data_IF_014504433398
#
_entry.id   IF_014504433398
#
_cell.length_a   1.000
_cell.length_b   1.000
_cell.length_c   1.000
_cell.angle_alpha   90.00
_cell.angle_beta   90.00
_cell.angle_gamma   90.00
#
_symmetry.space_group_name_H-M   'P 1'
#
loop_
_entity.id
_entity.type
_entity.pdbx_description
1 polymer ?
#
# COMPACT_ATOMS: atom_id res chain seq x y z
N UNK A 1 -11.67 8.08 14.59
CA UNK A 1 -9.80 7.41 14.73
C UNK A 1 -9.24 7.01 13.87
N UNK A 2 -9.94 5.50 13.32
CA UNK A 2 -8.33 4.57 12.58
C UNK A 2 -8.71 5.44 10.78
N UNK A 3 -9.78 5.75 10.72
CA UNK A 3 -10.41 6.39 9.19
C UNK A 3 -9.84 7.59 9.40
N UNK A 4 -8.97 8.70 10.36
CA UNK A 4 -8.96 10.11 10.16
C UNK A 4 -7.31 9.29 10.39
N UNK A 5 -6.77 8.49 10.60
CA UNK A 5 -5.37 7.76 10.52
C UNK A 5 -4.79 7.75 9.56
N UNK A 6 -5.91 7.03 8.46
CA UNK A 6 -5.62 6.72 6.80
C UNK A 6 -5.68 7.90 6.19
N UNK A 7 -6.74 8.84 6.71
CA UNK A 7 -6.91 10.54 5.86
C UNK A 7 -5.45 10.91 5.87
N UNK A 8 -4.87 11.37 7.23
CA UNK A 8 -3.65 11.66 7.83
C UNK A 8 -2.38 11.11 7.05
N UNK A 9 -2.14 9.76 6.72
CA UNK A 9 -0.99 8.83 6.37
C UNK A 9 -1.30 9.66 4.67
N UNK A 10 -2.24 9.68 4.22
CA UNK A 10 -2.46 10.23 2.96
C UNK A 10 -2.25 11.50 2.78
N UNK A 11 -2.45 12.43 3.13
CA UNK A 11 -2.55 13.42 3.07
C UNK A 11 -1.47 13.94 3.54
N UNK A 12 -0.09 13.35 3.86
CA UNK A 12 1.07 13.27 4.23
C UNK A 12 2.07 12.70 3.01
N UNK A 13 1.49 12.44 1.58
CA UNK A 13 2.06 12.36 0.66
C UNK A 13 2.10 13.28 -0.29
N UNK A 14 3.40 13.50 -1.27
CA UNK A 14 3.47 14.74 -1.58
C UNK A 14 4.13 14.39 -3.18
N UNK A 15 3.37 13.91 -4.50
CA UNK A 15 3.38 13.44 -6.28
C UNK A 15 3.98 14.43 -6.54
N UNK A 16 4.11 15.57 -5.93
CA UNK A 16 4.43 16.66 -7.07
C UNK A 16 5.17 17.73 -5.71
N UNK A 17 5.89 18.46 -5.51
CA UNK A 17 6.69 19.87 -4.82
C UNK A 17 5.23 20.80 -4.74
N UNK A 18 4.66 20.95 -3.63
CA UNK A 18 4.17 21.98 -3.04
C UNK A 18 2.07 21.38 -3.06
N UNK A 19 2.66 19.81 -3.53
CA UNK A 19 1.05 18.90 -4.08
C UNK A 19 0.81 18.18 -2.81
N UNK A 20 -0.19 17.91 -2.04
CA UNK A 20 -0.45 16.41 -1.67
C UNK A 20 -2.08 15.80 -1.87
N UNK A 21 -2.02 14.65 -1.72
CA UNK A 21 -2.88 14.30 -1.96
C UNK A 21 -4.04 14.48 -0.89
N UNK A 22 -5.49 14.63 -1.01
CA UNK A 22 -6.42 14.80 -0.39
C UNK A 22 -7.21 13.44 0.36
N UNK A 23 -6.63 13.12 1.57
CA UNK A 23 -7.17 11.84 2.10
C UNK A 23 -8.19 11.55 2.56
N UNK A 24 -8.71 12.39 2.53
CA UNK A 24 -10.52 12.39 2.59
C UNK A 24 -11.23 12.35 0.88
N UNK A 25 -10.67 13.12 -0.16
CA UNK A 25 -11.39 12.23 -1.24
C UNK A 25 -11.36 10.70 -1.68
N UNK A 26 -9.99 10.62 -1.40
CA UNK A 26 -9.07 9.35 -1.32
C UNK A 26 -9.77 8.20 -0.48
N UNK A 27 -10.32 8.31 0.67
CA UNK A 27 -10.30 7.40 1.75
C UNK A 27 -11.12 6.18 1.69
N UNK A 28 -12.04 6.76 0.25
CA UNK A 28 -12.76 4.89 0.16
C UNK A 28 -12.21 4.31 -0.36
N UNK A 29 -11.12 4.34 -1.32
CA UNK A 29 -10.46 3.90 -2.21
C UNK A 29 -9.00 3.14 -1.47
N UNK A 30 -8.58 3.94 -0.43
CA UNK A 30 -7.44 3.85 0.34
C UNK A 30 -7.82 2.46 1.39
N UNK A 31 -9.46 2.55 1.97
CA UNK A 31 -9.86 1.63 2.56
C UNK A 31 -9.78 0.43 1.83
N UNK A 32 -10.44 0.46 0.66
CA UNK A 32 -10.31 -0.68 -0.16
C UNK A 32 -8.80 -1.51 -0.55
N UNK A 33 -8.10 -0.54 -1.07
CA UNK A 33 -6.82 -1.24 -1.18
C UNK A 33 -6.25 -2.06 0.29
N UNK A 34 -5.92 -1.37 1.66
CA UNK A 34 -5.50 -1.67 2.25
C UNK A 34 -6.07 -2.87 3.27
N UNK A 35 -7.19 -2.93 3.38
CA UNK A 35 -8.15 -4.10 3.17
C UNK A 35 -8.32 -5.71 2.26
N UNK A 36 -8.63 -4.81 0.87
CA UNK A 36 -8.66 -5.97 0.46
C UNK A 36 -6.89 -6.60 0.28
N UNK A 37 -5.70 -5.57 0.22
CA UNK A 37 -4.89 -6.92 0.12
C UNK A 37 -4.16 -7.54 1.37
N UNK A 38 -4.67 -6.91 2.66
CA UNK A 38 -5.01 -7.48 3.92
C UNK A 38 -5.93 -9.11 4.07
N UNK A 39 -6.99 -8.98 3.55
CA UNK A 39 -7.60 -9.77 2.89
C UNK A 39 -6.89 -11.20 2.18
N UNK A 40 -6.66 -9.99 0.77
CA UNK A 40 -6.24 -11.05 -0.14
C UNK A 40 -4.59 -12.16 0.64
N UNK A 41 -4.09 -11.58 1.40
CA UNK A 41 -2.77 -12.24 1.64
C UNK A 41 -3.01 -13.29 2.41
N UNK A 42 -3.77 -13.06 3.66
CA UNK A 42 -4.81 -14.17 4.44
C UNK A 42 -5.18 -15.61 3.59
N UNK A 43 -6.20 -14.95 2.57
CA UNK A 43 -7.09 -16.22 1.30
C UNK A 43 -5.03 -16.58 0.96
N UNK A 44 -4.35 -16.26 0.66
CA UNK A 44 -3.29 -16.86 -0.40
C UNK A 44 -2.47 -17.41 1.13
N UNK A 45 -2.33 -17.61 1.94
CA UNK A 45 -1.56 -18.38 3.11
C UNK A 45 -2.16 -19.46 3.14
N UNK A 46 -3.72 -19.25 3.23
CA UNK A 46 -4.88 -20.38 3.61
C UNK A 46 -4.62 -21.60 2.41
N UNK A 47 -4.80 -20.70 0.94
CA UNK A 47 -4.68 -21.73 0.04
C UNK A 47 -3.23 -22.46 0.15
N UNK A 48 -2.27 -21.82 0.52
CA UNK A 48 -1.16 -22.90 0.61
C UNK A 48 -1.14 -23.54 2.30
N UNK A 49 -2.20 -23.88 2.71
CA UNK A 49 -2.14 -24.43 4.34
C UNK A 49 -1.69 -23.87 5.29
N UNK A 50 -1.09 -22.39 5.07
CA UNK A 50 -0.50 -22.05 6.44
C UNK A 50 1.21 -22.15 5.73
N UNK A 51 1.74 -23.18 4.94
CA UNK A 51 3.22 -23.47 4.24
C UNK A 51 3.35 -22.49 3.42
N UNK A 52 5.00 -22.09 3.25
CA UNK A 52 5.22 -21.33 2.00
C UNK A 52 5.13 -21.98 0.96
N UNK A 53 4.86 -21.03 -0.13
CA UNK A 53 5.07 -21.88 -1.53
C UNK A 53 6.44 -22.17 -2.02
N UNK A 54 6.45 -22.36 -3.30
CA UNK A 54 7.65 -23.01 -4.20
C UNK A 54 8.31 -21.21 -4.36
N UNK A 55 10.07 -21.08 -3.81
CA UNK A 55 10.92 -19.90 -4.26
C UNK A 55 10.74 -19.85 -6.07
N UNK A 56 10.71 -19.28 -6.20
CA UNK A 56 10.66 -19.03 -7.57
C UNK A 56 11.24 -17.36 -8.28
N UNK A 57 12.13 -17.41 -9.39
CA UNK A 57 13.08 -16.61 -9.80
C UNK A 57 13.84 -15.76 -8.26
N UNK A 58 14.27 -16.63 -7.37
CA UNK A 58 15.00 -16.12 -6.20
C UNK A 58 13.68 -15.34 -5.62
N UNK A 59 12.48 -15.70 -5.09
CA UNK A 59 11.49 -14.77 -4.67
C UNK A 59 10.96 -15.69 -3.89
N UNK A 60 10.50 -15.55 -2.22
CA UNK A 60 9.52 -16.28 -1.52
C UNK A 60 8.01 -15.86 -2.39
N UNK A 61 7.30 -17.18 -1.96
CA UNK A 61 5.77 -16.93 -2.49
C UNK A 61 5.17 -15.72 -1.56
N UNK A 62 5.91 -15.27 -0.68
CA UNK A 62 5.45 -14.14 0.40
C UNK A 62 6.02 -12.67 -0.17
N UNK A 63 7.19 -12.25 -1.31
CA UNK A 63 7.29 -11.78 -1.61
C UNK A 63 6.94 -11.28 -2.93
N UNK A 64 6.74 -12.38 -3.68
CA UNK A 64 6.33 -12.78 -4.81
C UNK A 64 4.56 -11.90 -4.83
N UNK A 65 3.82 -12.17 -3.81
CA UNK A 65 2.62 -12.13 -3.69
C UNK A 65 2.64 -10.13 -3.24
N UNK A 66 3.54 -9.77 -2.55
CA UNK A 66 3.71 -8.23 -2.64
C UNK A 66 4.21 -7.46 -4.09
N UNK A 67 5.21 -8.32 -4.96
CA UNK A 67 5.48 -7.93 -5.88
C UNK A 67 4.66 -7.90 -6.91
N UNK A 68 3.48 -9.17 -6.86
CA UNK A 68 2.32 -8.62 -8.01
C UNK A 68 1.83 -7.56 -7.67
N UNK A 69 1.44 -7.45 -6.43
CA UNK A 69 0.68 -6.10 -6.03
C UNK A 69 0.98 -4.90 -6.75
N UNK A 70 2.56 -4.35 -6.84
CA UNK A 70 3.47 -3.71 -6.83
C UNK A 70 3.08 -3.39 -8.57
N UNK A 71 3.47 -4.61 -9.04
CA UNK A 71 3.16 -4.20 -10.92
C UNK A 71 2.42 -4.35 -11.10
N UNK A 72 1.00 -4.12 -10.70
CA UNK A 72 -0.35 -3.95 -11.09
C UNK A 72 -0.81 -2.49 -10.87
N UNK A 73 -0.03 -1.90 -10.81
CA UNK A 73 0.44 -0.13 -10.36
C UNK A 73 1.16 0.53 -11.16
N UNK A 74 1.87 -0.15 -11.90
CA UNK A 74 3.05 0.39 -12.82
C UNK A 74 2.31 1.08 -13.71
N UNK A 75 2.22 2.63 -12.83
CA UNK A 75 2.08 3.62 -14.40
C UNK A 75 2.67 4.49 -14.04
N UNK A 76 2.85 5.65 -14.91
CA UNK A 76 3.39 7.02 -15.00
C UNK A 76 2.41 7.54 -15.40
N UNK A 77 2.57 9.10 -14.99
CA UNK A 77 1.45 10.51 -15.25
C UNK A 77 2.63 11.70 -15.79
N UNK A 78 2.20 12.04 -16.27
CA UNK A 78 2.34 13.79 -17.35
C UNK A 78 1.95 14.48 -15.81
N UNK A 79 2.55 15.47 -15.52
CA UNK A 79 2.37 16.29 -14.43
C UNK A 79 1.12 17.18 -14.67
N UNK A 80 0.70 17.58 -15.45
CA UNK A 80 -0.95 18.40 -15.60
C UNK A 80 -2.16 17.34 -15.35
N UNK A 81 -1.55 15.79 -15.84
CA UNK A 81 -2.94 14.90 -15.86
C UNK A 81 -2.64 14.45 -14.11
N UNK A 82 -1.56 14.63 -13.51
CA UNK A 82 -1.60 14.40 -11.47
C UNK A 82 -2.21 15.43 -11.20
N UNK A 83 -1.80 16.83 -11.88
CA UNK A 83 -2.76 17.50 -11.00
C UNK A 83 -4.03 18.15 -10.87
N UNK A 84 -4.92 17.17 -12.14
CA UNK A 84 -6.05 17.17 -12.29
C UNK A 84 -6.23 16.11 -11.69
N UNK A 85 -6.16 15.04 -11.85
CA UNK A 85 -6.26 13.90 -10.89
C UNK A 85 -6.31 14.28 -9.71
N UNK A 86 -5.21 14.94 -8.71
CA UNK A 86 -5.19 15.11 -7.55
C UNK A 86 -6.25 15.55 -6.95
N UNK A 87 -7.24 16.83 -7.86
CA UNK A 87 -8.62 17.46 -7.56
C UNK A 87 -10.10 16.62 -7.65
N UNK A 88 -9.89 15.57 -8.77
CA UNK A 88 -11.14 14.64 -8.92
C UNK A 88 -10.97 13.10 -8.56
N UNK A 89 -10.30 12.75 -9.11
CA UNK A 89 -9.99 11.19 -8.73
C UNK A 89 -10.24 10.60 -7.39
N UNK A 90 -10.82 9.92 -6.98
CA UNK A 90 -11.02 9.34 -5.63
C UNK A 90 -10.11 8.12 -4.94
N UNK A 91 -8.98 7.75 -6.83
CA UNK A 91 -8.12 7.22 -6.24
C UNK A 91 -6.99 8.20 -6.21
N UNK A 92 -6.06 7.28 -5.09
CA UNK A 92 -4.40 7.92 -5.04
C UNK A 92 -3.49 7.58 -6.08
N UNK A 93 -2.81 8.34 -6.63
CA UNK A 93 -1.53 8.09 -7.71
C UNK A 93 -1.23 6.71 -7.16
N UNK A 94 -0.94 6.26 -8.46
CA UNK A 94 -0.71 4.59 -8.45
C UNK A 94 0.47 4.37 -7.37
N UNK A 95 1.72 5.10 -7.73
CA UNK A 95 3.01 4.52 -6.53
C UNK A 95 1.98 4.73 -4.99
N UNK A 96 1.16 5.67 -4.77
CA UNK A 96 1.00 5.82 -3.66
C UNK A 96 0.09 4.34 -2.83
N UNK A 97 -0.72 4.16 -4.34
CA UNK A 97 -1.61 2.91 -3.87
C UNK A 97 -0.59 1.78 -3.89
N UNK A 98 0.52 1.53 -4.47
CA UNK A 98 1.69 0.79 -4.42
C UNK A 98 1.77 0.24 -2.66
N UNK A 99 2.51 1.50 -2.60
CA UNK A 99 3.37 1.98 -1.35
C UNK A 99 2.24 1.85 -0.23
N UNK A 100 1.16 2.53 0.20
CA UNK A 100 0.49 2.99 1.18
C UNK A 100 0.03 1.77 2.22
N UNK A 101 -1.03 1.30 1.49
CA UNK A 101 -1.35 -0.05 1.36
C UNK A 101 -0.29 -0.76 2.53
N UNK A 102 0.62 -1.34 1.53
CA UNK A 102 1.49 -2.33 2.43
C UNK A 102 2.22 -2.24 3.61
N UNK A 103 2.77 -0.52 3.36
CA UNK A 103 3.23 -0.24 4.71
C UNK A 103 3.17 -0.37 6.08
N UNK A 104 1.27 -1.02 5.87
CA UNK A 104 0.67 -0.84 7.18
C UNK A 104 0.76 -2.34 7.77
N UNK A 105 1.09 -3.19 6.75
CA UNK A 105 1.02 -4.97 6.98
C UNK A 105 2.14 -5.30 7.52
N UNK A 106 1.75 -6.07 8.73
CA UNK A 106 3.22 -6.54 9.35
C UNK A 106 3.62 -7.99 8.75
N UNK A 107 2.40 -8.53 7.43
CA UNK A 107 3.45 -9.71 6.42
C UNK A 107 4.45 -8.81 5.22
N UNK A 108 4.11 -7.37 5.53
CA UNK A 108 5.26 -6.94 4.17
C UNK A 108 6.42 -6.79 5.24
N UNK A 109 6.86 -6.62 6.44
CA UNK A 109 7.85 -6.44 7.29
C UNK A 109 8.65 -7.85 7.11
N UNK A 110 7.58 -8.76 7.49
CA UNK A 110 8.15 -10.28 7.28
C UNK A 110 8.81 -10.38 6.26
N UNK A 111 8.00 -10.30 4.87
CA UNK A 111 8.64 -10.69 3.65
C UNK A 111 9.94 -9.82 3.07
N UNK A 112 10.03 -8.75 3.48
CA UNK A 112 11.36 -8.03 3.05
C UNK A 112 12.10 -7.61 4.43
N UNK A 113 12.16 -8.72 5.39
CA UNK A 113 12.90 -7.88 6.57
C UNK A 113 13.05 -6.51 6.64
N UNK A 114 11.83 -5.53 6.86
CA UNK A 114 11.73 -4.14 7.16
C UNK A 114 12.49 -3.85 7.91
N UNK A 115 13.68 -2.96 8.25
CA UNK A 115 13.93 -2.38 9.26
C UNK A 115 13.86 -0.68 9.87
N UNK A 116 13.60 -0.53 11.13
CA UNK A 116 13.90 0.92 11.23
C UNK A 116 15.11 1.90 10.31
N UNK A 117 14.36 2.90 9.36
CA UNK A 117 15.12 3.76 8.68
C UNK A 117 15.20 3.45 7.11
N UNK A 118 14.67 2.11 6.75
CA UNK A 118 13.46 1.81 5.56
C UNK A 118 12.71 3.05 5.38
N UNK A 119 12.49 3.41 3.91
CA UNK A 119 12.03 4.39 3.63
C UNK A 119 10.13 4.34 3.83
N UNK A 120 10.05 2.63 3.61
CA UNK A 120 8.12 2.20 3.83
C UNK A 120 8.27 1.85 5.58
N UNK A 121 9.49 2.22 6.45
CA UNK A 121 9.22 1.67 7.80
C UNK A 121 7.80 2.58 8.28
N UNK A 122 7.38 1.70 9.11
CA UNK A 122 6.10 2.34 10.14
C UNK A 122 6.46 1.63 11.31
N UNK A 123 6.44 2.14 12.67
CA UNK A 123 6.46 1.34 14.02
C UNK A 123 5.13 0.70 14.20
N UNK A 124 4.99 -0.38 14.82
CA UNK A 124 3.98 -0.98 14.80
C UNK A 124 2.91 -0.72 15.70
N UNK A 125 2.86 0.47 16.00
CA UNK A 125 1.58 1.01 16.90
C UNK A 125 1.16 2.24 15.91
N UNK A 126 1.73 2.59 15.11
CA UNK A 126 1.34 3.73 13.85
C UNK A 126 0.75 3.15 12.46
N UNK A 127 1.09 1.24 12.29
CA UNK A 127 0.36 0.51 10.87
C UNK A 127 -1.29 0.64 11.62
N UNK A 128 -1.75 1.24 10.40
CA UNK A 128 -3.30 1.30 10.64
C UNK A 128 -3.88 -0.06 9.96
N UNK A 129 -4.95 -0.24 10.89
CA UNK A 129 -5.29 -1.74 10.27
C UNK A 129 -7.47 -1.45 10.42
N UNK A 130 -7.95 -1.52 9.65
CA UNK A 130 -9.27 -1.39 9.91
C UNK A 130 -10.53 -2.81 9.85
N UNK A 131 -9.84 -4.05 9.09
CA UNK A 131 -10.40 -4.96 9.61
C UNK A 131 -9.49 -5.99 9.68
#
# INVERSE_FOLDING_TARGET
>A
KLTERLVAQFEGYEPLPGRKLNGKLTLGENIADLSGMAIAYKAYRMSLGGKPGPVIDGYTSAQRFFLSWAQIWRRKYRDDELIRRLVIDPHSPSSFRANGPISNLDAFYEAFDVQPGDKLYKPKADRIQIW
#
